data_IF_823906107893
#
_entry.id   IF_823906107893
#
_cell.length_a   1.000
_cell.length_b   1.000
_cell.length_c   1.000
_cell.angle_alpha   90.00
_cell.angle_beta   90.00
_cell.angle_gamma   90.00
#
_symmetry.space_group_name_H-M   'P 1'
#
loop_
_entity.id
_entity.type
_entity.pdbx_description
1 polymer ?
#
# COMPACT_ATOMS: atom_id res chain seq x y z
N UNK A 1 2.96 -2.17 17.18
CA UNK A 1 3.96 -1.48 16.15
C UNK A 1 3.37 -1.64 14.87
N UNK A 2 2.98 -0.69 14.01
CA UNK A 2 2.25 -0.56 12.43
C UNK A 2 2.85 -1.55 12.06
N UNK A 3 2.32 -2.48 11.61
CA UNK A 3 2.97 -3.02 9.95
C UNK A 3 2.80 -2.15 8.80
N UNK A 4 3.61 -2.70 8.03
CA UNK A 4 3.83 -1.75 6.79
C UNK A 4 4.50 -2.96 6.08
N UNK A 5 4.12 -2.36 4.77
CA UNK A 5 4.64 -3.36 3.35
C UNK A 5 5.60 -2.22 2.48
N UNK A 6 6.44 -2.90 1.98
CA UNK A 6 7.47 -1.66 0.93
C UNK A 6 7.43 -3.30 -0.22
N UNK A 7 7.28 -2.49 -1.84
CA UNK A 7 7.61 -2.88 -2.92
C UNK A 7 8.88 -1.90 -3.51
N UNK A 8 9.00 -2.05 -4.88
CA UNK A 8 9.57 -1.14 -5.63
C UNK A 8 9.01 -1.13 -7.06
N UNK A 9 8.04 -0.31 -7.43
CA UNK A 9 7.21 0.39 -8.49
C UNK A 9 8.21 -0.07 -9.62
N UNK A 10 7.64 0.03 -10.76
CA UNK A 10 8.37 -0.28 -12.55
C UNK A 10 9.05 1.32 -12.91
N UNK A 11 8.46 2.16 -12.27
CA UNK A 11 9.60 3.33 -12.10
C UNK A 11 10.71 3.47 -11.09
N UNK A 12 10.77 2.75 -10.56
CA UNK A 12 12.03 2.61 -9.31
C UNK A 12 11.66 3.57 -8.33
N UNK A 13 10.96 4.20 -8.10
CA UNK A 13 10.05 4.33 -6.78
C UNK A 13 9.68 3.49 -5.57
N UNK A 14 9.44 3.60 -4.22
CA UNK A 14 9.07 3.01 -3.37
C UNK A 14 7.83 3.16 -3.11
N UNK A 15 7.02 2.06 -3.47
CA UNK A 15 5.73 2.01 -2.69
C UNK A 15 5.60 1.32 -1.66
N UNK A 16 4.76 1.63 -0.41
CA UNK A 16 4.66 1.64 0.88
C UNK A 16 3.44 1.74 0.97
N UNK A 17 2.81 0.57 1.50
CA UNK A 17 0.97 0.24 3.02
C UNK A 17 1.65 0.43 4.22
N UNK A 18 0.29 1.39 5.30
CA UNK A 18 0.92 1.10 6.60
C UNK A 18 -0.44 0.72 7.17
N UNK A 19 -0.61 0.07 8.13
CA UNK A 19 -1.95 -0.08 9.30
C UNK A 19 -2.43 0.76 9.74
N UNK A 20 -1.94 2.50 9.73
CA UNK A 20 -2.41 3.47 10.29
C UNK A 20 -3.57 4.51 9.59
N UNK A 21 -3.41 4.50 8.22
CA UNK A 21 -4.28 5.16 7.47
C UNK A 21 -4.82 4.55 6.47
N UNK A 22 -4.53 3.30 5.99
CA UNK A 22 -4.50 2.61 4.96
C UNK A 22 -4.39 3.18 3.77
N UNK A 23 -3.65 3.89 3.52
CA UNK A 23 -2.80 4.95 2.08
C UNK A 23 -1.76 3.41 1.77
N UNK A 24 -1.84 3.62 0.12
CA UNK A 24 -0.81 3.65 -0.60
C UNK A 24 0.04 4.46 -1.05
N UNK A 25 1.62 4.94 -1.10
CA UNK A 25 1.85 6.44 -0.91
C UNK A 25 3.54 5.50 -1.33
N UNK A 26 3.68 6.68 -3.23
CA UNK A 26 4.97 6.25 -3.89
C UNK A 26 6.17 7.56 -3.17
N UNK A 27 7.04 6.90 -3.09
CA UNK A 27 8.13 8.05 -2.88
C UNK A 27 9.04 7.62 -3.80
N UNK A 28 9.82 8.73 -4.35
CA UNK A 28 11.22 8.89 -5.27
C UNK A 28 11.87 8.40 -4.00
N UNK A 29 13.28 7.82 -4.84
CA UNK A 29 14.52 7.83 -4.43
C UNK A 29 15.24 8.75 -3.54
N UNK A 30 14.97 9.98 -3.84
CA UNK A 30 15.23 11.48 -3.14
C UNK A 30 14.55 11.66 -2.05
N UNK A 31 13.33 10.85 -1.65
CA UNK A 31 12.38 10.87 -0.69
C UNK A 31 11.39 11.52 -0.56
N UNK A 32 10.92 12.06 -1.70
CA UNK A 32 9.35 12.74 -2.09
C UNK A 32 8.42 11.92 -2.43
N UNK A 33 7.28 12.07 -1.56
CA UNK A 33 6.14 12.01 -1.77
C UNK A 33 5.30 12.24 -2.64
N UNK A 34 5.19 10.95 -4.15
CA UNK A 34 4.32 12.07 -4.94
C UNK A 34 3.26 11.81 -5.89
N UNK A 35 2.62 10.72 -5.16
CA UNK A 35 1.42 10.22 -5.25
C UNK A 35 1.06 9.44 -3.81
N UNK A 36 -0.34 9.72 -3.26
CA UNK A 36 -0.91 8.42 -2.40
C UNK A 36 -2.76 8.06 -2.95
N UNK A 37 -2.95 6.67 -2.41
CA UNK A 37 -4.50 6.49 -2.33
C UNK A 37 -4.92 5.86 -1.20
N UNK A 38 -6.31 6.11 -0.67
CA UNK A 38 -6.27 5.18 -0.06
C UNK A 38 -6.89 4.37 -0.34
N UNK A 39 -6.41 2.89 0.11
CA UNK A 39 -6.75 1.80 -0.14
C UNK A 39 -7.99 0.94 0.62
N UNK A 40 -8.22 1.24 1.39
CA UNK A 40 -9.04 0.78 3.00
C UNK A 40 -9.20 1.42 3.58
N UNK A 41 -10.62 2.10 3.75
CA UNK A 41 -11.25 3.21 4.68
C UNK A 41 -12.27 3.05 5.78
N UNK A 42 -11.73 1.62 6.54
CA UNK A 42 -12.45 0.78 7.20
C UNK A 42 -12.21 1.29 8.78
N UNK A 43 -12.46 0.77 9.71
CA UNK A 43 -11.85 1.15 10.80
C UNK A 43 -12.73 2.22 11.54
N UNK A 44 -11.65 3.15 12.72
CA UNK A 44 -11.99 4.06 13.33
C UNK A 44 -10.35 4.20 14.16
N UNK A 45 -8.82 5.15 13.69
CA UNK A 45 -10.03 5.98 11.86
C UNK A 45 -9.63 5.50 11.28
N UNK A 46 -10.37 6.06 10.01
CA UNK A 46 -9.98 5.21 8.81
C UNK A 46 -8.66 4.33 8.25
N UNK A 47 -8.76 3.29 7.67
CA UNK A 47 -8.09 2.53 7.55
C UNK A 47 -7.10 1.49 8.62
N UNK A 48 -7.20 2.19 9.95
CA UNK A 48 -6.48 1.68 10.49
C UNK A 48 -6.84 0.04 10.83
N UNK A 49 -5.50 -0.94 10.96
CA UNK A 49 -5.26 -1.92 11.54
C UNK A 49 -5.20 -2.89 9.70
N UNK A 50 -5.74 -2.28 8.55
CA UNK A 50 -6.15 -2.77 7.22
C UNK A 50 -4.96 -2.95 6.55
N UNK A 51 -4.08 -2.74 6.30
CA UNK A 51 -3.05 -2.54 5.24
C UNK A 51 -1.10 -3.10 5.97
N UNK A 52 -0.92 -4.45 5.16
CA UNK A 52 0.69 -4.70 6.31
C UNK A 52 1.62 -5.21 5.09
N UNK A 53 1.47 -5.95 4.34
CA UNK A 53 2.10 -6.03 2.73
C UNK A 53 1.53 -5.89 1.36
N UNK A 54 2.42 -5.38 0.68
CA UNK A 54 2.31 -5.36 -1.28
C UNK A 54 2.97 -5.91 -1.98
N UNK A 55 2.92 -6.45 -2.81
CA UNK A 55 3.61 -6.90 -4.06
C UNK A 55 3.40 -6.20 -5.13
N UNK A 56 3.80 -5.79 -5.84
CA UNK A 56 3.96 -5.38 -7.77
C UNK A 56 4.01 -6.98 -8.61
N UNK A 57 2.79 -6.71 -9.33
CA UNK A 57 2.56 -7.99 -10.36
C UNK A 57 4.21 -8.27 -11.39
N UNK A 58 4.26 -9.11 -11.95
CA UNK A 58 5.01 -9.81 -12.65
C UNK A 58 5.29 -9.17 -13.84
N UNK A 59 3.88 -8.53 -14.28
CA UNK A 59 3.66 -7.83 -15.50
C UNK A 59 3.92 -6.23 -15.22
N UNK A 60 3.94 -5.87 -13.85
CA UNK A 60 4.14 -4.49 -13.83
C UNK A 60 2.87 -4.04 -14.09
N UNK A 61 1.95 -4.27 -13.90
CA UNK A 61 0.25 -3.38 -13.97
C UNK A 61 -0.68 -3.87 -13.32
N UNK A 62 -0.10 -4.04 -11.75
CA UNK A 62 -0.88 -4.31 -10.40
C UNK A 62 -0.43 -4.49 -9.83
N UNK A 63 -0.37 -3.93 -8.42
CA UNK A 63 -0.23 -4.28 -7.43
C UNK A 63 -1.14 -5.02 -6.65
N UNK A 64 -0.66 -5.67 -5.72
CA UNK A 64 -1.53 -7.00 -4.51
C UNK A 64 -1.34 -6.06 -3.37
N UNK A 65 -1.94 -6.36 -2.62
CA UNK A 65 -1.83 -6.07 -0.95
C UNK A 65 -2.78 -6.98 -0.27
N UNK A 66 -2.62 -6.86 1.10
CA UNK A 66 -3.03 -7.48 1.88
C UNK A 66 -3.73 -6.25 2.87
N UNK A 67 -5.43 -6.81 2.54
CA UNK A 67 -6.32 -6.43 3.45
C UNK A 67 -6.92 -6.62 4.66
N UNK A 68 -6.68 -6.77 6.14
CA UNK A 68 -6.63 -7.42 7.14
C UNK A 68 -8.27 -7.34 7.11
N UNK A 69 -8.72 -6.21 6.60
CA UNK A 69 -10.62 -5.52 7.31
C UNK A 69 -11.29 -6.57 6.85
N UNK A 70 -10.75 -7.01 5.32
CA UNK A 70 -11.55 -8.07 4.45
C UNK A 70 -11.47 -9.65 4.44
N UNK A 71 -10.20 -9.96 5.09
CA UNK A 71 -9.16 -10.91 4.85
C UNK A 71 -8.92 -11.42 3.90
N UNK A 72 -8.66 -10.61 3.12
CA UNK A 72 -8.25 -10.90 1.38
C UNK A 72 -7.21 -10.40 0.91
N UNK A 73 -6.85 -11.03 -0.02
CA UNK A 73 -5.99 -10.20 -0.87
C UNK A 73 -6.18 -9.36 -2.21
N UNK A 74 -6.42 -8.76 -2.55
CA UNK A 74 -6.43 -7.66 -3.18
C UNK A 74 -6.16 -6.58 -4.01
N UNK A 75 -6.38 -6.26 -5.12
CA UNK A 75 -5.78 -6.12 -6.62
C UNK A 75 -6.15 -4.50 -6.80
N UNK A 76 -5.14 -3.73 -6.88
CA UNK A 76 -4.58 -1.76 -7.59
C UNK A 76 -4.51 -2.40 -9.26
N UNK A 77 -5.83 -1.99 -9.77
CA UNK A 77 -5.12 -1.81 -11.32
C UNK A 77 -6.12 -2.94 -12.14
#
# INVERSE_FOLDING_TARGET
>A
MLAAGLAISPREDALTVNAGDGDIVETTPQGDQIAWRQLDASGTPPGAGALFGLAVGLNQNAVYFVDDATNQLDKLH
#
